data_IF_907774503690
#
_entry.id   IF_907774503690
#
_cell.length_a   1.000
_cell.length_b   1.000
_cell.length_c   1.000
_cell.angle_alpha   90.00
_cell.angle_beta   90.00
_cell.angle_gamma   90.00
#
_symmetry.space_group_name_H-M   'P 1'
#
loop_
_entity.id
_entity.type
_entity.pdbx_description
1 polymer ?
#
# COMPACT_ATOMS: atom_id res chain seq x y z
N UNK A 1 -6.25 16.84 18.21
CA UNK A 1 -5.52 15.34 17.77
C UNK A 1 -6.31 15.69 16.40
N UNK A 2 -5.47 15.14 15.36
CA UNK A 2 -5.69 15.32 14.03
C UNK A 2 -6.41 14.14 13.85
N UNK A 3 -7.98 14.88 13.35
CA UNK A 3 -8.72 13.57 12.77
C UNK A 3 -7.61 12.48 11.65
N UNK A 4 -7.19 12.24 11.74
CA UNK A 4 -6.49 10.90 10.54
C UNK A 4 -7.61 10.49 10.11
N UNK A 5 -8.51 11.06 9.71
CA UNK A 5 -9.64 9.74 8.77
C UNK A 5 -8.92 8.87 7.99
N UNK A 6 -8.48 7.71 8.55
CA UNK A 6 -8.02 6.47 7.49
C UNK A 6 -9.16 6.25 6.44
N UNK A 7 -9.01 6.89 5.17
CA UNK A 7 -9.68 6.20 4.58
C UNK A 7 -9.94 4.92 4.11
N UNK A 8 -10.64 3.81 3.89
CA UNK A 8 -10.51 1.94 3.63
C UNK A 8 -9.72 2.50 1.86
N UNK A 9 -8.28 1.54 2.06
CA UNK A 9 -8.05 1.26 0.67
C UNK A 9 -8.75 0.77 -0.19
N UNK A 10 -9.04 0.85 -1.54
CA UNK A 10 -9.86 -0.13 -2.40
C UNK A 10 -8.30 -0.92 -3.30
N UNK A 11 -8.40 -2.45 -3.00
CA UNK A 11 -8.17 -3.29 -3.86
C UNK A 11 -8.36 -3.63 -4.84
N UNK A 12 -8.06 -4.07 -5.96
CA UNK A 12 -8.97 -4.78 -7.37
C UNK A 12 -9.71 -5.70 -6.71
N UNK A 13 -10.67 -5.93 -7.37
CA UNK A 13 -12.03 -6.49 -6.62
C UNK A 13 -11.53 -8.25 -7.21
N UNK A 14 -11.93 -8.98 -6.53
CA UNK A 14 -11.01 -10.57 -6.73
C UNK A 14 -12.84 -11.15 -6.91
N UNK A 15 -12.75 -11.30 -8.34
CA UNK A 15 -13.98 -11.50 -9.09
C UNK A 15 -15.05 -10.51 -8.79
N UNK A 16 -16.23 -11.11 -8.01
CA UNK A 16 -17.22 -10.16 -7.95
C UNK A 16 -17.32 -9.31 -6.39
N UNK A 17 -16.21 -9.49 -5.49
CA UNK A 17 -16.05 -9.17 -4.45
C UNK A 17 -15.26 -8.14 -4.39
N UNK A 18 -15.93 -6.66 -3.75
CA UNK A 18 -15.21 -5.50 -3.59
C UNK A 18 -14.46 -5.81 -2.47
N UNK A 19 -12.64 -5.70 -1.95
CA UNK A 19 -11.87 -5.82 -0.83
C UNK A 19 -11.81 -4.52 -0.54
N UNK A 20 -11.48 -4.31 0.58
CA UNK A 20 -10.98 -2.87 1.28
C UNK A 20 -10.42 -3.21 2.31
N UNK A 21 -9.55 -2.24 2.73
CA UNK A 21 -9.01 -2.53 3.68
C UNK A 21 -8.67 -0.88 4.58
N UNK A 22 -8.33 -0.88 5.67
CA UNK A 22 -8.34 0.19 6.67
C UNK A 22 -6.84 0.80 6.88
N UNK A 23 -5.97 -0.04 6.86
CA UNK A 23 -4.28 0.51 7.05
C UNK A 23 -4.19 0.99 8.38
N UNK A 24 -4.79 1.15 9.38
CA UNK A 24 -4.74 1.92 10.15
C UNK A 24 -3.91 1.57 11.43
N UNK A 25 -3.68 1.00 11.15
CA UNK A 25 -2.10 -0.07 11.78
C UNK A 25 -3.04 -0.64 13.44
N UNK A 26 -4.18 -0.22 13.83
CA UNK A 26 -5.04 -1.00 14.91
C UNK A 26 -4.36 -1.63 15.97
N UNK A 27 -4.73 -2.34 16.55
CA UNK A 27 -4.46 -3.16 18.02
C UNK A 27 -3.28 -4.57 17.64
N UNK A 28 -3.65 -4.94 16.22
CA UNK A 28 -3.22 -5.82 15.89
C UNK A 28 -2.00 -5.87 14.57
N UNK A 29 -0.74 -5.74 14.48
CA UNK A 29 -0.30 -5.32 13.15
C UNK A 29 -0.26 -6.92 11.91
N UNK A 30 -0.54 -6.84 11.10
CA UNK A 30 -0.76 -8.03 9.42
C UNK A 30 0.61 -7.25 8.61
N UNK A 31 0.63 -7.97 7.88
CA UNK A 31 2.00 -8.09 6.83
C UNK A 31 1.02 -7.69 5.59
N UNK A 32 -0.22 -7.33 5.59
CA UNK A 32 -1.04 -7.17 4.75
C UNK A 32 -0.66 -5.85 4.41
N UNK A 33 0.26 -4.93 4.78
CA UNK A 33 0.76 -3.44 4.46
C UNK A 33 1.26 -4.12 3.09
N UNK A 34 2.22 -5.07 2.57
CA UNK A 34 2.86 -4.92 2.05
C UNK A 34 2.36 -4.74 0.35
N UNK A 35 0.79 -5.38 0.61
CA UNK A 35 -0.17 -5.43 -0.77
C UNK A 35 -0.58 -4.08 -1.07
N UNK A 36 -0.47 -2.94 0.03
CA UNK A 36 -0.76 -1.43 -0.43
C UNK A 36 0.48 -0.95 -1.09
N UNK A 37 1.38 -1.59 -0.41
CA UNK A 37 2.94 -0.99 -0.73
C UNK A 37 2.98 -1.54 -2.14
N UNK A 38 2.96 -2.40 -2.88
CA UNK A 38 3.13 -2.97 -3.74
C UNK A 38 1.77 -2.45 -4.95
N UNK A 39 1.00 -2.15 -4.34
CA UNK A 39 -0.37 -1.30 -5.15
C UNK A 39 0.37 -0.11 -5.58
N UNK A 40 0.84 0.82 -4.40
CA UNK A 40 1.48 1.78 -4.52
C UNK A 40 2.57 1.96 -6.06
N UNK A 41 3.27 0.87 -5.66
CA UNK A 41 4.63 0.38 -6.46
C UNK A 41 4.31 0.44 -7.83
N UNK A 42 3.31 -0.33 -8.34
CA UNK A 42 2.76 -0.43 -9.55
C UNK A 42 2.22 1.27 -10.66
N UNK A 43 1.73 2.10 -9.53
CA UNK A 43 1.16 3.43 -9.91
C UNK A 43 2.49 3.92 -10.17
N UNK A 44 3.46 4.29 -9.19
CA UNK A 44 4.23 5.29 -9.23
C UNK A 44 5.70 5.19 -9.33
N UNK A 45 5.65 3.72 -9.39
CA UNK A 45 6.76 3.05 -10.29
C UNK A 45 8.52 3.67 -8.92
N UNK A 46 8.51 3.93 -7.86
CA UNK A 46 9.24 4.50 -6.61
C UNK A 46 10.58 3.65 -6.43
N UNK A 47 10.18 2.23 -6.85
CA UNK A 47 11.29 1.61 -6.07
C UNK A 47 12.50 1.39 -7.60
N UNK A 48 11.75 1.48 -8.48
CA UNK A 48 12.67 1.41 -9.71
C UNK A 48 13.28 2.84 -9.87
N UNK A 49 12.10 3.74 -9.51
CA UNK A 49 13.04 5.38 -9.87
C UNK A 49 14.56 5.23 -9.18
N UNK A 50 14.29 4.95 -7.74
CA UNK A 50 15.03 4.87 -6.73
C UNK A 50 16.39 3.50 -7.36
N UNK A 51 15.86 2.43 -7.64
CA UNK A 51 16.75 1.88 -8.07
C UNK A 51 18.20 2.19 -9.01
N UNK A 52 17.30 2.91 -9.94
CA UNK A 52 18.49 3.98 -11.21
C UNK A 52 19.82 4.91 -10.16
N UNK A 53 19.11 5.32 -8.96
CA UNK A 53 19.99 6.22 -8.10
C UNK A 53 21.08 5.52 -7.60
N UNK A 54 20.93 4.19 -7.16
CA UNK A 54 21.88 3.38 -6.34
C UNK A 54 22.62 3.10 -7.47
N UNK A 55 23.87 3.61 -7.26
CA UNK A 55 24.99 3.40 -8.29
C UNK A 55 25.39 1.85 -7.63
N UNK A 56 25.83 1.31 -8.99
CA UNK A 56 25.67 -0.57 -8.59
C UNK A 56 27.48 -0.42 -8.53
N UNK A 57 28.24 -0.89 -7.05
CA UNK A 57 29.69 -0.85 -7.16
C UNK A 57 30.38 -1.35 -8.41
#
# INVERSE_FOLDING_TARGET
>A
MSDDTSQPFLFPAIRRKKIMADFDGGRITSDGGVLLLAAAERRIGLADRLARLIADP
#
